data_IF_772014798913
#
_entry.id   IF_772014798913
#
_cell.length_a   1.000
_cell.length_b   1.000
_cell.length_c   1.000
_cell.angle_alpha   90.00
_cell.angle_beta   90.00
_cell.angle_gamma   90.00
#
_symmetry.space_group_name_H-M   'P 1'
#
loop_
_entity.id
_entity.type
_entity.pdbx_description
1 polymer ?
#
# COMPACT_ATOMS: atom_id res chain seq x y z
N UNK A 1 3.41 7.71 14.73
CA UNK A 1 4.40 7.07 13.56
C UNK A 1 4.73 8.80 13.53
N UNK A 2 5.73 9.28 13.21
CA UNK A 2 6.40 10.57 12.54
C UNK A 2 6.15 10.46 11.16
N UNK A 3 5.36 11.01 10.99
CA UNK A 3 4.92 11.29 9.34
C UNK A 3 5.86 12.22 8.58
N UNK A 4 7.00 11.59 8.29
CA UNK A 4 7.61 12.49 7.03
C UNK A 4 7.51 11.19 5.89
N UNK A 5 7.13 10.08 6.07
CA UNK A 5 6.68 9.55 4.68
C UNK A 5 5.78 10.04 3.76
N UNK A 6 5.99 9.87 2.38
CA UNK A 6 4.93 10.67 1.31
C UNK A 6 3.62 9.76 1.47
N UNK A 7 2.77 10.59 0.93
CA UNK A 7 1.09 10.08 1.32
C UNK A 7 0.84 10.13 -0.72
N UNK A 8 0.05 9.21 -0.61
CA UNK A 8 -0.73 9.40 -2.45
C UNK A 8 -1.79 10.82 -2.06
N UNK A 9 -1.50 11.45 -2.77
CA UNK A 9 -2.49 12.87 -3.03
C UNK A 9 -4.03 12.67 -4.12
N UNK A 10 -3.55 11.62 -4.90
CA UNK A 10 -4.68 11.38 -5.87
C UNK A 10 -4.37 9.88 -6.53
N UNK A 11 -5.64 9.61 -7.10
CA UNK A 11 -5.51 7.98 -7.66
C UNK A 11 -6.44 8.48 -8.88
N UNK A 12 -6.69 7.21 -9.90
CA UNK A 12 -7.18 7.49 -10.72
C UNK A 12 -8.40 6.07 -10.70
N UNK A 13 -9.18 5.96 -11.74
CA UNK A 13 -10.58 5.37 -11.50
C UNK A 13 -9.77 3.64 -11.85
N UNK A 14 -8.39 3.30 -12.55
CA UNK A 14 -7.75 1.96 -12.07
C UNK A 14 -7.19 1.66 -11.10
N UNK A 15 -7.10 2.52 -9.73
CA UNK A 15 -6.32 2.03 -8.53
C UNK A 15 -7.30 1.82 -7.68
N UNK A 16 -6.88 0.61 -6.99
CA UNK A 16 -7.76 0.33 -5.93
C UNK A 16 -6.72 0.86 -4.83
N UNK A 17 -7.62 1.47 -4.06
CA UNK A 17 -7.02 1.81 -2.56
C UNK A 17 -7.09 0.83 -1.59
N UNK A 18 -6.10 0.17 -0.97
CA UNK A 18 -6.28 -0.68 0.05
C UNK A 18 -6.08 -0.13 1.28
N UNK A 19 -5.92 0.65 1.38
CA UNK A 19 -5.26 1.35 3.28
C UNK A 19 -5.44 3.23 3.32
N UNK A 20 -5.94 3.53 4.34
CA UNK A 20 -6.20 5.17 4.63
C UNK A 20 -5.93 5.24 6.11
N UNK A 21 -5.09 6.34 6.24
CA UNK A 21 -4.50 6.42 7.11
C UNK A 21 -4.72 7.86 7.41
N UNK A 22 -5.84 8.71 8.28
CA UNK A 22 -6.47 9.72 8.69
C UNK A 22 -6.62 10.79 7.35
N UNK A 23 -7.61 10.27 6.43
CA UNK A 23 -7.69 10.24 5.09
C UNK A 23 -6.74 10.61 4.15
N UNK A 24 -5.52 9.93 4.40
CA UNK A 24 -4.57 9.46 3.91
C UNK A 24 -4.07 8.51 2.89
N UNK A 25 -3.88 8.35 1.94
CA UNK A 25 -3.57 7.13 0.74
C UNK A 25 -2.41 6.62 1.39
N UNK A 26 -2.43 5.41 1.92
CA UNK A 26 -0.98 4.98 2.40
C UNK A 26 -0.65 3.69 1.48
N UNK A 27 -1.67 3.65 1.45
CA UNK A 27 -1.53 1.66 0.35
C UNK A 27 -2.39 1.65 -0.60
N UNK A 28 -2.15 1.32 -2.38
CA UNK A 28 -2.46 1.07 -3.33
C UNK A 28 -2.32 0.32 -4.05
N UNK A 29 -2.79 -0.16 -5.18
CA UNK A 29 -3.03 -1.32 -6.01
C UNK A 29 -2.91 -0.64 -7.36
N UNK A 30 -2.76 -1.26 -8.74
CA UNK A 30 -2.75 -0.76 -9.78
C UNK A 30 -2.17 -1.76 -10.77
N UNK A 31 -3.39 -2.95 -10.76
CA UNK A 31 -2.47 -4.38 -12.09
C UNK A 31 -1.87 -4.97 -11.33
N UNK A 32 -0.76 -4.92 -11.87
CA UNK A 32 0.36 -5.88 -11.19
C UNK A 32 1.42 -5.18 -10.40
N UNK A 33 1.55 -3.74 -9.92
CA UNK A 33 1.90 -2.61 -9.08
C UNK A 33 1.10 -2.54 -7.69
N UNK A 34 1.63 -2.67 -6.71
CA UNK A 34 1.46 -2.57 -5.61
C UNK A 34 2.43 -1.03 -4.86
N UNK A 35 2.11 -0.23 -4.14
CA UNK A 35 2.69 1.04 -3.58
C UNK A 35 1.93 0.94 -2.08
N UNK A 36 3.23 0.91 -1.53
CA UNK A 36 2.99 1.73 -0.37
C UNK A 36 4.01 2.75 0.50
N UNK A 37 3.23 3.63 1.64
CA UNK A 37 3.87 5.12 1.80
C UNK A 37 4.53 4.77 3.13
N UNK A 38 4.28 3.21 3.70
CA UNK A 38 5.23 2.67 5.18
C UNK A 38 5.94 1.74 4.59
N UNK A 39 6.92 0.95 5.65
CA UNK A 39 8.12 0.12 5.69
C UNK A 39 7.11 -1.29 6.22
N UNK A 40 6.30 -2.10 5.24
CA UNK A 40 5.72 -3.28 5.78
C UNK A 40 6.80 -4.67 6.80
N UNK A 41 8.23 -4.33 6.19
CA UNK A 41 9.29 -4.62 6.52
C UNK A 41 9.38 -4.39 7.76
N UNK A 42 9.49 -3.39 8.68
CA UNK A 42 9.71 -3.03 9.63
C UNK A 42 8.32 -3.54 11.08
N UNK A 43 8.09 -4.99 10.93
CA UNK A 43 6.66 -5.46 11.46
C UNK A 43 7.38 -6.84 11.11
N UNK A 44 6.84 -7.90 12.27
CA UNK A 44 6.72 -9.14 11.88
C UNK A 44 5.33 -9.58 11.61
N UNK A 45 4.49 -8.94 10.99
CA UNK A 45 3.00 -8.95 10.49
C UNK A 45 3.50 -9.04 9.05
N UNK A 46 3.33 -10.49 7.97
CA UNK A 46 3.63 -10.81 6.86
C UNK A 46 2.45 -10.19 6.08
N UNK A 47 1.23 -9.78 6.58
CA UNK A 47 0.20 -9.53 6.01
C UNK A 47 0.21 -8.84 4.46
N UNK A 48 1.02 -7.73 4.25
CA UNK A 48 1.19 -6.58 3.16
C UNK A 48 2.29 -8.11 2.16
N UNK A 49 2.95 -8.88 3.08
CA UNK A 49 3.91 -9.59 2.22
C UNK A 49 3.21 -10.42 1.64
N UNK A 50 2.50 -11.38 1.98
CA UNK A 50 1.56 -12.57 2.04
C UNK A 50 0.43 -11.47 0.46
N UNK A 51 0.25 -10.90 1.01
CA UNK A 51 -0.85 -10.11 -0.38
C UNK A 51 0.34 -9.73 -1.49
N UNK A 52 1.44 -9.01 -1.30
CA UNK A 52 2.02 -9.00 -2.67
C UNK A 52 2.20 -10.60 -2.98
N UNK A 53 3.09 -11.49 -2.42
CA UNK A 53 2.93 -12.76 -2.86
C UNK A 53 2.06 -13.46 -3.51
N UNK A 54 0.93 -13.13 -3.35
CA UNK A 54 -0.32 -13.83 -3.83
C UNK A 54 -0.81 -12.70 -5.02
N UNK A 55 -0.44 -12.09 -5.34
CA UNK A 55 -0.53 -10.65 -6.27
C UNK A 55 0.30 -11.63 -7.56
N UNK A 56 1.12 -11.69 -7.15
CA UNK A 56 2.76 -12.45 -8.42
C UNK A 56 2.18 -13.56 -8.62
N UNK A 57 1.20 -14.43 -8.47
CA UNK A 57 0.51 -15.49 -8.39
C UNK A 57 -0.90 -15.90 -9.32
N UNK A 58 -1.11 -14.59 -9.28
CA UNK A 58 -2.61 -14.30 -10.43
C UNK A 58 -1.85 -14.29 -11.63
#
# INVERSE_FOLDING_TARGET
>A
MNIRAPYVEKVHEDVQVLCKLKDKIVACRQGNLLATSFHPELTKDLTMHKYFYNMCME
#
